data_IF_156727533924
#
_entry.id   IF_156727533924
#
_cell.length_a   1.000
_cell.length_b   1.000
_cell.length_c   1.000
_cell.angle_alpha   90.00
_cell.angle_beta   90.00
_cell.angle_gamma   90.00
#
_symmetry.space_group_name_H-M   'P 1'
#
loop_
_entity.id
_entity.type
_entity.pdbx_description
1 polymer ?
#
# COMPACT_ATOMS: atom_id res chain seq x y z
N UNK A 1 -38.53 39.95 -37.91
CA UNK A 1 -37.91 39.55 -36.75
C UNK A 1 -38.47 38.78 -36.07
N UNK A 2 -37.90 37.13 -36.41
CA UNK A 2 -37.89 36.12 -35.85
C UNK A 2 -37.20 35.67 -34.71
N UNK A 3 -37.86 35.77 -33.75
CA UNK A 3 -37.80 35.48 -31.84
C UNK A 3 -37.14 33.92 -32.35
N UNK A 4 -35.83 34.20 -32.05
CA UNK A 4 -34.48 32.65 -31.79
C UNK A 4 -35.07 32.38 -30.26
N UNK A 5 -36.25 31.71 -30.17
CA UNK A 5 -36.08 31.30 -29.16
C UNK A 5 -35.38 30.05 -28.85
N UNK A 6 -34.09 30.41 -27.76
CA UNK A 6 -33.10 29.52 -26.78
C UNK A 6 -33.71 28.37 -26.10
N UNK A 7 -33.72 27.29 -26.66
CA UNK A 7 -34.37 25.95 -25.70
C UNK A 7 -32.97 26.11 -24.59
N UNK A 8 -33.22 26.31 -23.70
CA UNK A 8 -32.77 25.92 -22.63
C UNK A 8 -32.82 24.80 -22.20
N UNK A 9 -32.02 24.08 -22.83
CA UNK A 9 -32.17 22.12 -22.10
C UNK A 9 -31.87 22.89 -20.66
N UNK A 10 -32.49 21.72 -19.62
CA UNK A 10 -32.55 21.47 -18.23
C UNK A 10 -30.64 21.51 -17.98
N UNK A 11 -30.18 22.47 -17.68
CA UNK A 11 -28.70 21.97 -17.01
C UNK A 11 -28.93 20.32 -16.41
N UNK A 12 -27.97 19.27 -17.11
CA UNK A 12 -28.10 17.71 -16.59
C UNK A 12 -27.35 18.03 -15.49
N UNK A 13 -28.32 17.93 -14.41
CA UNK A 13 -27.97 17.65 -13.07
C UNK A 13 -26.73 16.69 -13.00
N UNK A 14 -25.21 17.35 -12.80
CA UNK A 14 -23.92 16.75 -12.41
C UNK A 14 -24.35 15.58 -11.67
N UNK A 15 -24.55 14.37 -11.51
CA UNK A 15 -24.33 13.75 -10.42
C UNK A 15 -23.48 14.38 -9.19
N UNK A 16 -23.47 14.81 -8.17
CA UNK A 16 -22.67 14.82 -7.35
C UNK A 16 -21.85 13.93 -7.07
N UNK A 17 -20.41 13.98 -6.80
CA UNK A 17 -19.40 13.35 -6.80
C UNK A 17 -19.84 12.03 -5.43
N UNK A 18 -20.12 11.19 -6.02
CA UNK A 18 -20.62 9.79 -5.49
C UNK A 18 -20.07 9.82 -3.18
N UNK A 19 -21.19 10.17 -2.76
CA UNK A 19 -20.77 9.61 -1.08
C UNK A 19 -19.42 8.74 -0.94
N UNK A 20 -19.98 7.44 -1.27
CA UNK A 20 -19.27 6.37 -1.27
C UNK A 20 -17.80 6.28 -1.45
N UNK A 21 -17.69 6.97 -3.11
CA UNK A 21 -16.28 7.32 -3.57
C UNK A 21 -15.28 8.65 -2.60
N UNK A 22 -16.04 9.01 -2.01
CA UNK A 22 -15.36 10.31 -0.88
C UNK A 22 -15.00 9.45 0.40
N UNK A 23 -15.87 8.12 0.60
CA UNK A 23 -15.43 7.55 2.16
C UNK A 23 -14.56 6.71 1.54
N UNK A 24 -14.36 5.68 0.42
CA UNK A 24 -13.28 4.65 0.17
C UNK A 24 -11.97 5.86 -0.31
N UNK A 25 -11.86 6.78 -0.12
CA UNK A 25 -10.87 7.66 -0.69
C UNK A 25 -10.17 7.77 0.90
N UNK A 26 -11.20 8.30 1.78
CA UNK A 26 -10.56 8.54 3.34
C UNK A 26 -9.99 7.52 4.00
N UNK A 27 -10.41 6.24 3.35
CA UNK A 27 -10.31 5.04 4.06
C UNK A 27 -9.05 4.25 3.18
N UNK A 28 -8.65 4.51 2.24
CA UNK A 28 -7.58 4.46 1.91
C UNK A 28 -6.02 5.43 2.06
N UNK A 29 -6.58 6.78 2.49
CA UNK A 29 -5.82 7.09 3.36
C UNK A 29 -5.54 6.57 4.56
N UNK A 30 -6.53 6.41 5.49
CA UNK A 30 -6.82 5.59 6.86
C UNK A 30 -5.32 4.23 6.54
N UNK A 31 -5.35 3.63 5.63
CA UNK A 31 -4.88 2.91 5.43
C UNK A 31 -3.41 2.58 5.38
N UNK A 32 -3.12 3.88 4.98
CA UNK A 32 -1.43 4.07 5.27
C UNK A 32 -0.88 4.39 7.19
N UNK A 33 -2.08 4.44 7.68
CA UNK A 33 -1.59 4.26 9.18
C UNK A 33 -1.11 2.78 9.40
N UNK A 34 -2.17 1.46 8.62
CA UNK A 34 -1.55 0.34 8.99
C UNK A 34 0.21 0.12 9.14
N UNK A 35 0.51 0.70 7.66
CA UNK A 35 1.99 0.64 7.73
C UNK A 35 2.51 0.62 8.81
N UNK A 36 2.63 1.54 9.84
CA UNK A 36 3.00 1.12 11.63
C UNK A 36 3.18 0.23 12.26
N UNK A 37 1.84 -0.24 12.65
CA UNK A 37 1.76 -1.31 13.08
C UNK A 37 2.23 -2.75 12.06
N UNK A 38 1.85 -3.14 10.84
CA UNK A 38 2.71 -3.35 9.71
C UNK A 38 4.04 -3.33 9.85
N UNK A 39 4.52 -2.82 9.98
CA UNK A 39 6.58 -2.50 10.53
C UNK A 39 6.55 -3.20 11.57
N UNK A 40 6.10 -2.99 13.07
CA UNK A 40 6.26 -3.38 14.28
C UNK A 40 5.98 -4.96 14.03
N UNK A 41 4.93 -5.53 13.42
CA UNK A 41 4.92 -6.76 12.74
C UNK A 41 5.75 -7.46 12.28
N UNK A 42 6.36 -6.91 10.72
CA UNK A 42 7.10 -7.22 10.16
C UNK A 42 9.07 -7.47 10.94
N UNK A 43 9.28 -6.64 12.03
CA UNK A 43 10.51 -6.69 13.01
C UNK A 43 10.06 -7.83 13.82
N UNK A 44 8.98 -7.97 14.73
CA UNK A 44 9.09 -9.03 15.10
C UNK A 44 8.56 -10.03 14.41
N UNK A 45 8.20 -10.51 13.44
CA UNK A 45 8.13 -11.67 12.56
C UNK A 45 9.35 -12.30 12.74
N UNK A 46 10.32 -11.27 11.82
CA UNK A 46 11.31 -11.47 11.70
C UNK A 46 12.25 -11.86 12.76
N UNK A 47 12.58 -11.47 13.63
CA UNK A 47 13.25 -11.46 15.04
C UNK A 47 12.92 -13.14 15.38
N UNK A 48 11.39 -13.21 15.74
CA UNK A 48 11.05 -14.32 15.59
C UNK A 48 11.09 -15.55 15.46
N UNK A 49 11.31 -15.71 13.78
CA UNK A 49 11.81 -16.64 12.83
C UNK A 49 13.45 -16.48 12.68
N UNK A 50 13.85 -15.69 13.16
CA UNK A 50 15.72 -16.05 12.96
C UNK A 50 15.93 -16.23 14.86
N UNK A 51 15.12 -15.78 15.82
CA UNK A 51 15.52 -16.97 17.11
C UNK A 51 15.06 -17.97 17.09
N UNK A 52 13.88 -18.55 16.61
CA UNK A 52 13.33 -20.06 15.80
C UNK A 52 14.43 -20.67 15.21
N UNK A 53 15.36 -20.52 14.28
CA UNK A 53 15.89 -20.81 13.49
C UNK A 53 17.72 -20.93 14.18
N UNK A 54 17.52 -20.31 15.93
CA UNK A 54 18.84 -20.78 16.52
C UNK A 54 19.58 -19.32 16.50
N UNK A 55 19.44 -18.38 15.32
CA UNK A 55 20.11 -17.06 15.47
C UNK A 55 19.38 -15.95 16.37
N UNK A 56 19.96 -15.58 17.76
CA UNK A 56 20.26 -14.09 18.51
C UNK A 56 20.16 -12.83 17.97
N UNK A 57 19.63 -12.42 17.33
CA UNK A 57 20.29 -10.95 16.69
C UNK A 57 20.12 -10.78 15.33
N UNK A 58 20.21 -9.43 15.11
CA UNK A 58 20.36 -9.20 13.39
C UNK A 58 22.41 -9.27 13.37
N UNK A 59 22.68 -10.38 13.84
CA UNK A 59 24.26 -10.73 13.71
C UNK A 59 24.15 -11.48 12.10
N UNK A 60 24.05 -10.52 11.10
CA UNK A 60 23.95 -10.71 9.58
C UNK A 60 25.38 -10.85 9.12
N UNK A 61 26.64 -10.95 9.84
CA UNK A 61 28.03 -11.08 9.78
C UNK A 61 28.42 -12.74 9.43
N UNK A 62 27.62 -13.40 10.32
CA UNK A 62 27.43 -15.24 10.07
C UNK A 62 26.35 -16.02 9.83
N UNK A 63 25.00 -14.97 9.58
CA UNK A 63 23.65 -15.58 8.75
C UNK A 63 24.13 -16.51 7.23
N UNK A 64 23.91 -17.67 6.80
CA UNK A 64 23.66 -17.77 5.67
C UNK A 64 22.60 -17.48 5.12
N UNK A 65 22.95 -16.99 3.83
CA UNK A 65 21.48 -15.99 2.94
C UNK A 65 20.47 -16.87 2.91
N UNK A 66 20.69 -18.08 2.39
CA UNK A 66 18.79 -18.91 2.82
C UNK A 66 18.48 -18.61 4.00
N UNK A 67 19.02 -18.07 5.07
CA UNK A 67 18.31 -17.66 6.37
C UNK A 67 17.61 -16.05 5.79
N UNK A 68 18.41 -15.07 5.48
CA UNK A 68 17.61 -14.17 4.83
C UNK A 68 16.50 -14.37 4.51
N UNK A 69 16.19 -15.19 3.45
CA UNK A 69 15.10 -15.40 2.43
C UNK A 69 13.87 -16.07 3.53
N UNK A 70 14.52 -16.72 4.16
CA UNK A 70 13.38 -17.95 5.13
C UNK A 70 12.86 -16.51 5.98
N UNK A 71 13.33 -15.37 6.74
CA UNK A 71 12.93 -14.56 7.47
C UNK A 71 12.57 -13.51 6.48
N UNK A 72 13.08 -13.00 5.92
CA UNK A 72 12.93 -11.58 5.26
C UNK A 72 11.57 -11.69 4.04
N UNK A 73 11.44 -13.18 3.92
CA UNK A 73 9.85 -13.26 2.84
C UNK A 73 8.63 -13.24 3.18
N UNK A 74 8.76 -13.96 5.11
CA UNK A 74 7.36 -13.69 5.99
C UNK A 74 7.60 -12.34 6.00
N UNK A 75 8.53 -11.62 6.56
CA UNK A 75 8.48 -10.29 6.94
C UNK A 75 7.59 -9.23 5.98
N UNK A 76 8.13 -9.18 4.56
CA UNK A 76 7.68 -8.94 3.76
C UNK A 76 6.12 -8.65 3.58
N UNK A 77 5.68 -10.41 3.54
CA UNK A 77 4.31 -10.06 3.09
C UNK A 77 3.65 -9.69 4.06
N UNK A 78 4.13 -9.45 5.36
CA UNK A 78 3.13 -8.98 6.54
C UNK A 78 3.78 -7.70 6.30
N UNK A 79 4.23 -6.94 5.97
CA UNK A 79 4.59 -5.77 5.81
C UNK A 79 3.43 -5.06 4.78
N UNK A 80 3.43 -6.15 3.22
CA UNK A 80 2.88 -5.85 2.37
C UNK A 80 1.20 -5.99 2.36
N UNK A 81 0.64 -6.11 3.52
CA UNK A 81 -0.52 -6.42 4.01
C UNK A 81 -1.66 -5.17 3.86
N UNK A 82 -0.85 -3.97 4.40
CA UNK A 82 -1.71 -2.67 4.51
C UNK A 82 -1.52 -2.71 2.59
N UNK A 83 -0.59 -2.62 2.12
CA UNK A 83 -0.72 -2.21 0.87
C UNK A 83 -2.03 -2.93 -0.35
N UNK A 84 -1.97 -3.98 0.21
CA UNK A 84 -3.16 -4.86 -0.49
C UNK A 84 -4.37 -4.22 -0.20
N UNK A 85 -4.64 -3.94 1.37
CA UNK A 85 -5.90 -3.27 1.88
C UNK A 85 -5.91 -1.85 0.90
N UNK A 86 -4.85 -1.09 1.00
CA UNK A 86 -4.69 0.43 0.20
C UNK A 86 -5.41 0.12 -1.50
N UNK A 87 -4.94 -0.87 -1.83
CA UNK A 87 -5.30 -1.01 -3.40
C UNK A 87 -6.34 -1.60 -3.56
N UNK A 88 -7.21 -2.55 -2.37
CA UNK A 88 -8.52 -2.81 -2.87
C UNK A 88 -9.44 -1.23 -2.51
N UNK A 89 -9.29 -0.36 -1.98
CA UNK A 89 -10.27 0.36 -1.36
C UNK A 89 -9.59 2.09 -2.59
N UNK A 90 -8.38 1.75 -2.89
CA UNK A 90 -7.89 2.83 -4.03
C UNK A 90 -8.41 2.34 -5.41
N UNK A 91 -8.42 1.11 -5.61
CA UNK A 91 -8.93 0.78 -7.30
C UNK A 91 -10.16 0.89 -7.18
N UNK A 92 -11.25 0.50 -6.00
CA UNK A 92 -13.06 0.75 -6.08
C UNK A 92 -12.84 2.08 -6.47
N UNK A 93 -11.95 3.41 -5.85
CA UNK A 93 -12.47 4.43 -5.93
C UNK A 93 -12.27 4.89 -7.19
N UNK A 94 -11.36 4.24 -7.60
CA UNK A 94 -11.03 4.89 -9.08
C UNK A 94 -11.97 3.81 -10.30
N UNK A 95 -12.48 2.77 -10.03
CA UNK A 95 -13.70 2.04 -10.53
C UNK A 95 -14.81 3.40 -10.31
N UNK A 96 -14.80 4.17 -9.55
CA UNK A 96 -16.19 4.76 -9.08
C UNK A 96 -16.29 6.33 -9.93
N UNK A 97 -14.52 6.54 -9.99
CA UNK A 97 -14.70 8.03 -11.36
C UNK A 97 -13.90 8.78 -9.91
N UNK A 98 -13.35 8.96 -8.98
CA UNK A 98 -12.57 9.29 -8.33
C UNK A 98 -10.89 8.85 -9.09
N UNK A 99 -10.48 10.16 -9.32
CA UNK A 99 -9.23 9.59 -10.08
C UNK A 99 -7.65 9.66 -9.28
N UNK A 100 -8.34 10.47 -7.77
CA UNK A 100 -7.79 10.68 -6.63
C UNK A 100 -7.15 9.30 -5.93
N UNK A 101 -7.79 8.61 -6.29
CA UNK A 101 -7.89 7.04 -5.66
C UNK A 101 -6.24 6.35 -5.64
N UNK A 102 -6.23 6.68 -6.72
CA UNK A 102 -4.03 6.34 -7.48
C UNK A 102 -2.75 6.84 -6.38
N UNK A 103 -3.13 8.01 -5.89
CA UNK A 103 -1.82 8.12 -5.22
C UNK A 103 -1.68 7.73 -4.07
N UNK A 104 -3.10 6.87 -3.40
CA UNK A 104 -2.29 5.92 -1.94
C UNK A 104 -1.90 4.83 -2.06
N UNK A 105 -2.56 4.18 -3.54
CA UNK A 105 -2.31 3.17 -4.06
C UNK A 105 -0.11 2.96 -4.49
N UNK A 106 0.17 3.77 -5.08
CA UNK A 106 1.36 4.59 -5.40
C UNK A 106 2.34 4.80 -4.10
N UNK A 107 1.47 5.48 -2.84
CA UNK A 107 2.80 5.92 -2.17
C UNK A 107 2.55 4.68 -0.99
N UNK A 108 1.59 3.81 -1.18
CA UNK A 108 1.55 2.27 -0.54
C UNK A 108 2.24 1.07 -0.77
N UNK A 109 2.84 1.18 -2.31
CA UNK A 109 3.39 -0.02 -2.66
C UNK A 109 5.00 0.68 -3.15
N UNK A 110 5.66 2.41 -2.64
CA UNK A 110 6.66 2.66 -2.58
C UNK A 110 7.31 2.07 -1.72
N UNK A 111 6.86 2.08 -0.14
CA UNK A 111 7.26 1.77 1.15
C UNK A 111 7.57 -0.17 0.96
N UNK A 112 7.50 -0.86 0.29
CA UNK A 112 7.40 -2.37 0.52
C UNK A 112 8.42 -2.13 -0.82
N UNK A 113 8.57 -1.67 -1.88
CA UNK A 113 9.40 -1.85 -2.57
C UNK A 113 10.89 -1.24 -2.53
N UNK A 114 10.51 -0.30 -1.49
CA UNK A 114 12.32 0.45 -1.02
C UNK A 114 12.82 -0.51 -0.05
N UNK A 115 12.00 -0.97 0.63
CA UNK A 115 12.53 -2.42 1.71
C UNK A 115 12.99 -3.77 0.86
N UNK A 116 11.91 -4.12 0.09
CA UNK A 116 13.21 -5.09 -0.54
C UNK A 116 14.54 -4.78 -1.82
N UNK A 117 14.05 -3.49 -1.92
CA UNK A 117 15.58 -3.25 -2.78
C UNK A 117 16.31 -2.72 -1.75
N UNK A 118 16.19 -2.30 -0.53
CA UNK A 118 17.79 -2.02 1.16
C UNK A 118 17.91 -3.42 0.91
N UNK A 119 16.65 -4.53 1.18
CA UNK A 119 17.54 -5.96 1.22
C UNK A 119 18.10 -6.59 0.36
N UNK A 120 17.79 -6.41 -1.05
CA UNK A 120 18.61 -7.18 -2.00
C UNK A 120 19.89 -6.18 -1.87
N UNK A 121 20.02 -5.02 -2.05
CA UNK A 121 21.30 -4.29 -2.29
C UNK A 121 21.88 -4.87 -1.34
N UNK A 122 22.04 -4.98 0.20
CA UNK A 122 22.71 -5.78 1.03
C UNK A 122 23.54 -6.87 0.73
N UNK A 123 22.36 -7.76 0.23
CA UNK A 123 22.67 -8.99 -0.11
C UNK A 123 23.59 -9.23 -1.84
N UNK A 124 23.59 -7.83 -2.17
CA UNK A 124 24.90 -8.10 -3.34
C UNK A 124 26.16 -7.67 -2.53
N UNK A 125 26.26 -6.81 -1.93
CA UNK A 125 26.93 -5.73 -1.05
C UNK A 125 28.22 -6.94 0.28
N UNK A 126 27.25 -7.83 0.66
CA UNK A 126 27.91 -8.62 1.75
C UNK A 126 28.37 -10.17 1.08
#
# INVERSE_FOLDING_TARGET
MSDTATIQLPQAVRPGPDPRARRDHRWAWWSLLLFLPSLAAAIAVGELLATAYGYSGFETSTAPGWLAVAVGYPALLVFMAPALLTSHYGMNAVHRGVRGGVVPVCVAWALPLVFLVQNLLAWKVG
#
